data_IF_378207641379
#
_entry.id   IF_378207641379
#
_cell.length_a   1.000
_cell.length_b   1.000
_cell.length_c   1.000
_cell.angle_alpha   90.00
_cell.angle_beta   90.00
_cell.angle_gamma   90.00
#
_symmetry.space_group_name_H-M   'P 1'
#
loop_
_entity.id
_entity.type
_entity.pdbx_description
1 polymer ?
#
# COMPACT_ATOMS: atom_id res chain seq x y z
N UNK A 1 -13.22 -10.82 -12.23
CA UNK A 1 -13.26 -9.51 -11.34
C UNK A 1 -14.92 -9.11 -12.39
N UNK A 2 -15.55 -8.38 -11.16
CA UNK A 2 -16.38 -7.81 -11.77
C UNK A 2 -16.18 -6.68 -12.92
N UNK A 3 -17.00 -6.81 -14.01
CA UNK A 3 -16.50 -6.08 -15.53
C UNK A 3 -16.69 -4.55 -15.15
N UNK A 4 -17.48 -4.26 -14.53
CA UNK A 4 -17.24 -2.58 -13.82
C UNK A 4 -16.27 -2.21 -13.10
N UNK A 5 -16.01 -2.71 -12.41
CA UNK A 5 -14.31 -2.65 -11.61
C UNK A 5 -13.26 -2.67 -12.52
N UNK A 6 -13.37 -3.16 -13.89
CA UNK A 6 -12.33 -3.67 -14.55
C UNK A 6 -12.31 -2.14 -15.31
N UNK A 7 -13.52 -1.69 -16.05
CA UNK A 7 -13.49 -0.66 -16.42
C UNK A 7 -13.16 1.13 -15.92
N UNK A 8 -13.75 1.04 -14.75
CA UNK A 8 -13.31 1.86 -13.56
C UNK A 8 -11.76 1.94 -13.02
N UNK A 9 -11.26 0.72 -12.86
CA UNK A 9 -10.02 0.46 -13.07
C UNK A 9 -9.09 0.91 -13.77
N UNK A 10 -9.12 1.02 -15.38
CA UNK A 10 -8.58 1.85 -16.16
C UNK A 10 -8.66 2.88 -16.31
N UNK A 11 -9.98 3.11 -16.35
CA UNK A 11 -10.08 4.90 -16.12
C UNK A 11 -9.18 5.59 -15.03
N UNK A 12 -9.26 5.06 -13.94
CA UNK A 12 -8.57 5.21 -12.71
C UNK A 12 -6.55 5.07 -12.75
N UNK A 13 -6.50 4.42 -13.63
CA UNK A 13 -5.40 3.66 -14.15
C UNK A 13 -4.82 5.03 -15.64
N UNK A 14 -5.98 5.53 -16.00
CA UNK A 14 -5.78 6.17 -17.09
C UNK A 14 -5.89 7.71 -16.94
N UNK A 15 -6.38 8.35 -15.41
CA UNK A 15 -6.30 9.63 -15.01
C UNK A 15 -4.67 10.04 -15.34
N UNK A 16 -3.96 9.14 -14.72
CA UNK A 16 -2.36 10.09 -14.82
C UNK A 16 -1.61 10.65 -15.95
N UNK A 17 -2.37 9.18 -17.28
CA UNK A 17 -1.31 9.20 -18.37
C UNK A 17 -1.33 10.47 -19.04
N UNK A 18 -2.04 11.20 -19.11
CA UNK A 18 -2.50 12.96 -19.62
C UNK A 18 -1.55 13.49 -18.57
N UNK A 19 -1.17 13.63 -17.57
CA UNK A 19 -0.75 14.23 -16.57
C UNK A 19 0.57 14.51 -16.53
N UNK A 20 1.02 15.87 -17.07
CA UNK A 20 2.58 15.87 -16.73
C UNK A 20 2.80 16.16 -15.64
N UNK A 21 2.36 16.64 -14.24
CA UNK A 21 2.76 16.34 -12.96
C UNK A 21 2.94 15.02 -12.66
N UNK A 22 2.04 13.89 -13.16
CA UNK A 22 2.52 12.87 -12.50
C UNK A 22 3.25 12.28 -13.13
N UNK A 23 3.32 12.51 -14.61
CA UNK A 23 4.83 11.58 -15.39
C UNK A 23 5.77 11.97 -15.23
N UNK A 24 6.03 12.86 -14.67
CA UNK A 24 7.02 13.96 -13.68
C UNK A 24 7.40 13.48 -12.76
N UNK A 25 6.58 13.00 -11.52
CA UNK A 25 6.84 11.92 -10.74
C UNK A 25 7.14 10.90 -10.31
N UNK A 26 6.18 9.95 -11.78
CA UNK A 26 7.36 8.82 -11.82
C UNK A 26 8.13 8.36 -12.79
N UNK A 27 8.90 9.71 -13.68
CA UNK A 27 10.39 9.58 -13.55
C UNK A 27 11.21 10.80 -12.93
N UNK A 28 10.57 10.34 -11.65
CA UNK A 28 11.48 10.77 -10.50
C UNK A 28 11.63 10.06 -9.36
N UNK A 29 12.47 10.34 -8.90
CA UNK A 29 12.03 9.86 -7.17
C UNK A 29 10.84 10.11 -6.22
N UNK A 30 9.90 11.22 -7.01
CA UNK A 30 8.37 11.31 -6.27
C UNK A 30 8.73 12.51 -5.47
N UNK A 31 9.64 13.27 -5.94
CA UNK A 31 10.03 14.23 -5.31
C UNK A 31 9.76 15.12 -3.97
N UNK A 32 10.15 16.29 -3.63
CA UNK A 32 10.06 16.91 -2.78
C UNK A 32 8.88 17.73 -2.67
N UNK A 33 7.75 17.44 -2.45
CA UNK A 33 6.77 18.70 -2.36
C UNK A 33 6.56 19.70 -1.59
N UNK A 34 6.78 20.98 -1.78
CA UNK A 34 6.63 22.22 -0.99
C UNK A 34 5.76 21.97 0.19
N UNK A 35 5.93 22.39 1.68
CA UNK A 35 5.98 22.69 2.42
C UNK A 35 4.68 23.73 2.69
N UNK A 36 3.49 22.99 3.45
CA UNK A 36 2.36 23.64 3.30
C UNK A 36 1.44 24.13 1.68
N UNK A 37 1.87 23.23 1.21
CA UNK A 37 1.22 22.67 -0.05
C UNK A 37 0.23 21.44 0.55
N UNK A 38 -1.39 22.03 -0.24
CA UNK A 38 -2.43 20.71 0.80
C UNK A 38 -2.31 19.65 0.13
N UNK A 39 -1.28 18.96 -0.87
CA UNK A 39 -1.36 17.80 -1.02
C UNK A 39 -0.09 17.31 0.24
N UNK A 40 1.31 18.40 0.38
CA UNK A 40 2.26 18.19 1.16
C UNK A 40 1.69 17.92 2.75
N UNK A 41 0.53 18.73 3.48
CA UNK A 41 0.05 18.46 4.79
C UNK A 41 -0.77 16.96 5.08
N UNK A 42 -1.59 16.52 4.23
CA UNK A 42 -2.26 15.19 3.92
C UNK A 42 -1.38 14.02 4.22
N UNK A 43 -0.18 14.27 3.52
CA UNK A 43 0.74 13.50 2.77
C UNK A 43 1.65 13.57 4.10
N UNK A 44 1.75 14.53 4.72
CA UNK A 44 2.71 14.34 5.55
C UNK A 44 2.27 13.94 7.03
N UNK A 45 1.12 14.38 7.22
CA UNK A 45 0.26 13.96 8.10
C UNK A 45 -0.30 12.25 8.17
N UNK A 46 -0.72 11.78 7.16
CA UNK A 46 -0.40 10.49 6.90
C UNK A 46 0.65 9.43 7.06
N UNK A 47 1.67 9.95 6.49
CA UNK A 47 3.15 9.38 6.69
C UNK A 47 3.68 9.67 7.76
N UNK A 48 3.47 10.40 8.87
CA UNK A 48 3.63 10.16 9.91
C UNK A 48 2.80 9.39 11.13
N UNK A 49 1.60 9.71 11.03
CA UNK A 49 0.93 8.47 11.41
C UNK A 49 1.28 7.17 11.07
N UNK A 50 1.62 6.72 9.72
CA UNK A 50 2.30 5.30 9.54
C UNK A 50 3.49 4.73 10.10
N UNK A 51 4.13 5.91 10.21
CA UNK A 51 5.64 5.62 10.54
C UNK A 51 5.61 5.34 11.83
N UNK A 52 4.77 6.26 12.93
CA UNK A 52 4.71 6.36 14.11
C UNK A 52 3.83 4.47 14.63
N UNK A 53 2.99 4.25 13.61
CA UNK A 53 2.52 2.65 13.93
C UNK A 53 3.42 1.66 13.37
N UNK A 54 3.89 1.76 12.70
CA UNK A 54 5.12 0.89 12.03
C UNK A 54 6.64 0.89 13.19
N UNK A 55 6.54 2.11 13.87
CA UNK A 55 7.66 2.10 15.17
C UNK A 55 7.21 1.49 16.58
N UNK A 56 5.76 1.57 16.33
CA UNK A 56 5.20 0.49 17.81
C UNK A 56 5.68 -0.92 17.55
N UNK A 57 6.19 -1.21 16.23
CA UNK A 57 5.78 -2.61 15.92
C UNK A 57 7.27 -3.02 16.82
N UNK A 58 7.00 -4.68 17.07
CA UNK A 58 8.24 -5.46 17.45
C UNK A 58 9.16 -5.31 16.59
N UNK A 59 10.46 -5.16 17.28
CA UNK A 59 11.66 -5.29 16.37
C UNK A 59 12.04 -6.67 15.80
N UNK A 60 12.28 -6.86 14.56
CA UNK A 60 12.89 -8.17 14.39
C UNK A 60 14.46 -8.73 14.57
N UNK A 61 14.27 -9.59 15.46
CA UNK A 61 15.44 -10.19 16.16
C UNK A 61 16.26 -10.93 15.05
N UNK A 62 18.09 -10.69 15.12
CA UNK A 62 18.46 -11.64 13.88
C UNK A 62 17.99 -13.07 13.75
N UNK A 63 17.79 -13.68 14.73
CA UNK A 63 17.68 -14.87 15.17
C UNK A 63 16.08 -15.66 14.76
N UNK A 64 15.32 -14.70 14.03
CA UNK A 64 13.74 -15.06 13.61
C UNK A 64 14.23 -16.13 12.45
N UNK A 65 13.67 -16.85 12.94
CA UNK A 65 13.18 -18.22 11.49
C UNK A 65 12.50 -17.73 10.62
N UNK A 66 13.17 -17.68 9.59
CA UNK A 66 12.30 -17.46 8.15
C UNK A 66 11.42 -18.68 7.18
N UNK A 67 10.19 -18.18 7.36
CA UNK A 67 9.49 -18.95 6.15
C UNK A 67 9.40 -17.90 5.01
N UNK A 68 9.65 -18.70 4.30
CA UNK A 68 8.81 -17.63 2.86
C UNK A 68 7.52 -18.20 2.17
N UNK A 69 6.65 -17.26 1.85
CA UNK A 69 5.82 -17.66 1.05
C UNK A 69 6.18 -18.39 -0.56
N UNK A 70 5.88 -19.34 -0.84
CA UNK A 70 5.93 -20.02 -2.01
C UNK A 70 5.77 -19.83 -3.41
N UNK A 71 4.75 -18.39 -3.21
CA UNK A 71 4.43 -17.91 -4.74
C UNK A 71 4.88 -16.60 -4.68
N UNK A 72 4.47 -15.78 -3.35
CA UNK A 72 4.44 -14.84 -3.06
C UNK A 72 5.86 -13.92 -2.49
N UNK A 73 6.29 -13.06 -3.02
CA UNK A 73 7.60 -12.27 -2.23
C UNK A 73 7.30 -11.75 -0.78
N UNK A 74 7.22 -12.64 0.28
CA UNK A 74 6.94 -12.17 1.59
C UNK A 74 6.92 -13.23 2.28
N UNK A 75 7.51 -12.77 3.52
CA UNK A 75 8.34 -13.92 4.43
C UNK A 75 7.62 -13.75 6.20
N UNK A 76 7.29 -14.96 6.97
CA UNK A 76 7.09 -15.24 8.23
C UNK A 76 7.84 -15.46 8.67
N UNK A 77 8.10 -14.51 9.83
CA UNK A 77 9.31 -13.88 10.91
C UNK A 77 9.31 -14.65 12.23
N UNK A 78 9.24 -15.82 12.64
CA UNK A 78 9.04 -16.24 13.94
C UNK A 78 10.70 -16.40 15.00
N UNK A 79 10.20 -16.25 15.90
CA UNK A 79 11.18 -16.77 17.50
C UNK A 79 9.92 -17.34 18.62
N UNK A 80 11.15 -17.64 19.61
CA UNK A 80 10.92 -18.25 20.89
C UNK A 80 9.87 -17.64 21.60
N UNK A 81 10.22 -16.02 21.55
CA UNK A 81 9.85 -15.40 22.25
C UNK A 81 8.40 -14.45 21.86
N UNK A 82 7.81 -15.46 20.95
CA UNK A 82 6.61 -15.18 20.57
C UNK A 82 5.55 -13.74 19.84
N UNK A 83 6.84 -13.27 19.26
CA UNK A 83 6.96 -12.18 18.15
C UNK A 83 7.04 -12.64 16.76
N UNK A 84 5.89 -13.41 16.34
CA UNK A 84 5.49 -13.44 14.94
C UNK A 84 5.20 -12.12 14.20
N UNK A 85 5.92 -12.39 13.10
CA UNK A 85 5.90 -10.98 12.00
C UNK A 85 5.90 -11.30 10.85
N UNK A 86 5.26 -10.73 9.63
CA UNK A 86 5.24 -10.63 8.60
C UNK A 86 5.65 -9.84 7.78
N UNK A 87 6.38 -10.06 6.65
CA UNK A 87 7.47 -9.10 5.95
C UNK A 87 7.52 -9.16 4.61
N UNK A 88 7.78 -8.18 3.51
CA UNK A 88 7.51 -9.07 2.16
C UNK A 88 9.00 -8.17 1.93
N UNK A 89 9.36 -8.97 1.43
CA UNK A 89 10.68 -9.32 0.32
C UNK A 89 11.36 -8.09 -0.63
N UNK A 90 12.42 -7.24 -0.14
CA UNK A 90 12.81 -6.35 -0.52
C UNK A 90 13.74 -6.95 -2.04
N UNK A 91 13.77 -6.12 -2.94
CA UNK A 91 14.72 -6.65 -3.99
C UNK A 91 16.00 -5.69 -3.58
N UNK A 92 16.98 -6.10 -4.61
CA UNK A 92 17.38 -7.53 -5.38
C UNK A 92 17.57 -8.98 -4.63
N UNK A 93 17.99 -8.62 -3.63
CA UNK A 93 18.36 -9.63 -2.52
C UNK A 93 16.76 -10.77 -1.58
N UNK A 94 15.83 -10.19 -1.72
CA UNK A 94 14.79 -11.10 -1.50
C UNK A 94 15.11 -11.30 0.28
N UNK A 95 15.40 -10.03 0.84
CA UNK A 95 15.54 -9.95 2.14
C UNK A 95 14.11 -9.28 2.93
N UNK A 96 14.15 -9.82 3.75
CA UNK A 96 12.45 -8.97 4.69
C UNK A 96 13.10 -7.51 4.74
N UNK A 97 12.35 -6.70 4.13
CA UNK A 97 12.02 -4.83 4.29
C UNK A 97 12.47 -4.76 6.12
N UNK A 98 14.01 -3.80 5.81
CA UNK A 98 14.00 -3.15 7.29
C UNK A 98 12.87 -1.85 7.16
N UNK A 99 13.12 -0.99 8.40
CA UNK A 99 11.83 -0.61 8.21
C UNK A 99 12.07 1.10 7.48
N UNK A 100 13.32 1.91 7.54
CA UNK A 100 13.33 2.65 6.60
C UNK A 100 13.27 2.75 5.15
N UNK A 101 14.22 1.87 4.57
CA UNK A 101 13.20 1.43 2.93
C UNK A 101 11.92 1.03 2.82
N UNK A 102 11.00 0.89 3.29
CA UNK A 102 9.68 0.17 3.59
C UNK A 102 9.04 1.34 3.62
N UNK A 103 9.23 2.30 4.58
CA UNK A 103 8.65 3.58 4.70
C UNK A 103 8.83 4.35 3.51
N UNK A 104 10.37 4.41 2.90
CA UNK A 104 10.81 5.30 1.48
C UNK A 104 9.56 4.89 0.68
N UNK A 105 9.46 3.34 0.60
CA UNK A 105 8.46 2.77 -0.85
C UNK A 105 7.34 3.08 -0.78
N UNK A 106 6.75 3.23 0.18
CA UNK A 106 5.56 3.20 0.87
C UNK A 106 5.21 4.33 0.94
N UNK A 107 5.60 5.49 1.30
CA UNK A 107 5.78 7.39 1.16
C UNK A 107 5.85 7.42 -0.55
N UNK A 108 6.40 6.98 -1.34
CA UNK A 108 6.12 7.02 -2.31
C UNK A 108 5.07 6.69 -3.45
N UNK A 109 4.69 5.48 -2.64
CA UNK A 109 3.08 4.90 -3.29
C UNK A 109 2.09 5.81 -2.59
N UNK A 110 2.39 6.50 -1.15
CA UNK A 110 0.45 7.38 -0.86
C UNK A 110 1.11 8.68 -1.65
N UNK A 111 1.93 9.47 -2.31
CA UNK A 111 2.01 9.95 -2.99
C UNK A 111 1.24 9.95 -4.21
N UNK A 112 1.74 8.96 -5.00
CA UNK A 112 0.79 8.47 -6.62
C UNK A 112 -0.64 8.16 -6.10
N UNK A 113 -0.75 7.96 -5.08
CA UNK A 113 -2.28 7.40 -4.97
C UNK A 113 -3.13 9.15 -3.89
N UNK A 114 -2.33 9.87 -3.61
CA UNK A 114 -2.80 11.10 -3.34
C UNK A 114 -2.85 12.14 -4.80
N UNK A 115 -1.71 11.98 -5.31
CA UNK A 115 -1.90 12.89 -6.76
C UNK A 115 -3.18 12.40 -7.28
N UNK A 116 -3.34 11.09 -7.69
CA UNK A 116 -4.59 10.75 -8.30
C UNK A 116 -5.79 11.08 -7.70
N UNK A 117 -5.91 10.82 -6.30
CA UNK A 117 -6.99 11.23 -5.72
C UNK A 117 -7.53 12.60 -5.99
N UNK A 118 -7.02 13.78 -5.44
CA UNK A 118 -6.91 14.93 -5.77
C UNK A 118 -7.47 15.58 -7.52
N UNK A 119 -7.42 14.51 -8.33
CA UNK A 119 -8.03 14.67 -9.50
C UNK A 119 -9.53 14.03 -9.14
N UNK A 120 -9.55 12.84 -8.98
CA UNK A 120 -10.88 12.31 -8.92
C UNK A 120 -11.96 13.27 -8.14
N UNK A 121 -11.35 13.90 -6.95
CA UNK A 121 -12.09 14.58 -6.03
C UNK A 121 -12.28 16.08 -6.86
N UNK A 122 -11.86 16.52 -7.46
CA UNK A 122 -12.25 17.78 -8.49
C UNK A 122 -13.02 17.60 -9.33
N UNK A 123 -13.25 16.48 -10.52
CA UNK A 123 -13.96 15.71 -11.07
C UNK A 123 -15.38 15.63 -10.48
N UNK A 124 -15.58 15.24 -9.19
CA UNK A 124 -16.24 14.73 -8.51
C UNK A 124 -16.90 15.93 -7.83
N UNK A 125 -16.35 17.28 -8.02
CA UNK A 125 -16.43 18.65 -7.28
C UNK A 125 -16.96 18.55 -5.91
N UNK A 126 -15.87 17.72 -5.11
CA UNK A 126 -16.13 17.67 -3.76
C UNK A 126 -15.30 18.47 -3.46
N UNK A 127 -16.13 19.57 -2.29
CA UNK A 127 -15.46 20.44 -1.51
C UNK A 127 -14.25 20.16 -1.06
N UNK A 128 -13.56 20.97 -0.91
CA UNK A 128 -11.66 21.37 -0.05
C UNK A 128 -11.95 20.77 1.29
N UNK A 129 -12.85 20.64 2.18
CA UNK A 129 -12.83 20.36 3.28
C UNK A 129 -13.40 18.78 3.15
N UNK A 130 -14.38 18.37 2.64
CA UNK A 130 -14.63 16.91 2.45
C UNK A 130 -13.40 16.01 1.81
N UNK A 131 -13.10 17.21 0.55
CA UNK A 131 -12.16 16.02 -0.21
C UNK A 131 -10.63 15.94 0.97
N UNK A 132 -10.18 16.60 1.75
CA UNK A 132 -9.25 16.93 2.60
C UNK A 132 -9.54 15.33 3.97
N UNK A 133 -10.81 15.50 3.88
CA UNK A 133 -11.10 14.24 5.33
C UNK A 133 -10.99 12.84 4.37
N UNK A 134 -11.75 13.01 3.07
CA UNK A 134 -11.68 11.42 2.25
C UNK A 134 -10.10 11.18 1.99
N UNK A 135 -9.43 11.83 2.00
CA UNK A 135 -8.11 11.84 1.09
C UNK A 135 -6.84 11.29 2.41
N UNK A 136 -7.27 11.80 3.34
CA UNK A 136 -6.28 11.27 4.65
C UNK A 136 -7.40 9.69 5.27
N UNK A 137 -8.59 9.62 5.06
CA UNK A 137 -9.23 8.32 4.86
C UNK A 137 -8.65 7.30 4.38
N UNK A 138 -8.50 7.53 2.99
CA UNK A 138 -7.97 6.40 2.09
C UNK A 138 -6.33 6.29 2.85
N UNK A 139 -5.27 7.19 2.70
CA UNK A 139 -4.28 7.18 2.78
C UNK A 139 -4.34 6.27 4.46
N UNK A 140 -4.95 6.56 5.41
CA UNK A 140 -4.87 5.72 6.59
C UNK A 140 -5.11 4.60 6.51
N UNK A 141 -6.25 4.19 5.64
CA UNK A 141 -6.85 2.60 5.59
C UNK A 141 -5.77 2.16 4.58
N UNK A 142 -4.86 2.79 3.87
CA UNK A 142 -3.76 1.58 3.03
C UNK A 142 -2.78 1.51 4.04
N UNK A 143 -2.49 2.58 5.11
CA UNK A 143 -1.73 2.12 6.34
C UNK A 143 -2.07 0.75 7.06
N UNK A 144 -3.50 0.82 7.41
CA UNK A 144 -3.80 -0.10 8.16
C UNK A 144 -4.37 -1.66 7.37
N UNK A 145 -4.40 -1.67 6.11
CA UNK A 145 -4.36 -2.95 5.08
C UNK A 145 -2.92 -3.48 4.96
N UNK A 146 -2.02 -2.78 5.48
CA UNK A 146 -0.50 -3.67 5.49
C UNK A 146 -0.23 -4.13 6.75
N UNK A 147 -0.90 -2.83 8.04
CA UNK A 147 0.18 -3.60 9.68
C UNK A 147 -1.07 -3.98 10.35
N UNK A 148 -2.42 -3.80 9.61
CA UNK A 148 -3.07 -4.28 10.83
C UNK A 148 -4.68 -4.77 9.68
N UNK A 149 -4.45 -5.45 8.90
CA UNK A 149 -5.81 -5.64 7.98
C UNK A 149 -7.02 -6.38 8.74
N UNK A 150 -8.08 -6.65 8.49
CA UNK A 150 -9.13 -7.21 9.69
C UNK A 150 -9.63 -8.29 9.31
N UNK A 151 -8.91 -8.82 7.71
CA UNK A 151 -9.86 -10.16 7.86
C UNK A 151 -8.59 -11.28 7.31
N UNK A 152 -6.90 -10.90 7.56
CA UNK A 152 -6.33 -11.22 6.37
C UNK A 152 -5.00 -11.04 6.88
N UNK A 153 -3.65 -11.69 6.80
CA UNK A 153 -2.17 -11.38 7.57
C UNK A 153 -1.44 -9.86 7.21
N UNK A 154 -0.90 -9.34 7.81
CA UNK A 154 0.04 -7.69 7.53
C UNK A 154 0.63 -8.21 6.79
N UNK A 155 0.75 -7.46 5.64
CA UNK A 155 2.00 -7.26 4.74
C UNK A 155 3.66 -6.61 4.97
N UNK A 156 3.17 -6.03 6.28
CA UNK A 156 4.28 -5.63 7.01
C UNK A 156 3.98 -5.25 8.34
N UNK A 157 4.01 -6.16 9.14
CA UNK A 157 3.42 -6.41 10.56
C UNK A 157 3.78 -7.47 12.03
N UNK A 158 3.24 -6.96 13.10
CA UNK A 158 3.21 -8.22 13.76
C UNK A 158 2.21 -9.25 13.65
N UNK A 159 2.00 -10.54 14.04
CA UNK A 159 0.70 -11.28 13.67
C UNK A 159 -0.03 -11.42 14.89
N UNK A 160 -1.20 -11.34 15.22
CA UNK A 160 -1.64 -11.93 16.51
C UNK A 160 -1.43 -12.92 17.07
N UNK A 161 -1.42 -13.06 18.63
CA UNK A 161 -1.19 -14.27 19.66
C UNK A 161 -1.78 -15.40 19.33
N UNK A 162 -3.15 -15.16 19.02
CA UNK A 162 -3.92 -16.37 18.81
C UNK A 162 -3.61 -17.00 17.38
N UNK A 163 -2.99 -16.76 16.58
CA UNK A 163 -2.43 -17.59 15.34
C UNK A 163 -1.74 -18.50 15.98
N UNK A 164 -2.05 -20.01 15.26
CA UNK A 164 -0.88 -21.16 15.69
C UNK A 164 0.31 -20.95 14.40
N UNK A 165 1.71 -20.99 14.76
CA UNK A 165 2.91 -20.40 13.94
C UNK A 165 2.94 -21.62 13.14
N UNK A 166 2.46 -23.02 13.66
CA UNK A 166 2.91 -24.09 12.98
C UNK A 166 1.94 -24.37 11.68
N UNK A 167 0.74 -23.66 11.68
CA UNK A 167 -0.58 -23.67 10.74
C UNK A 167 -0.10 -22.77 9.97
N UNK A 168 0.13 -21.62 9.96
CA UNK A 168 0.66 -20.41 9.35
C UNK A 168 2.25 -20.77 8.47
N UNK A 169 3.64 -21.62 9.30
CA UNK A 169 4.16 -21.73 8.16
C UNK A 169 3.79 -22.91 7.12
N UNK A 170 2.90 -23.92 7.55
CA UNK A 170 2.33 -25.20 6.67
C UNK A 170 2.04 -24.52 5.63
N UNK A 171 0.91 -23.25 5.55
CA UNK A 171 -0.21 -22.69 4.54
C UNK A 171 0.95 -21.68 4.05
N UNK A 172 2.06 -20.89 4.44
CA UNK A 172 3.41 -19.74 3.99
C UNK A 172 4.04 -20.84 2.83
N UNK A 173 4.69 -22.18 2.79
CA UNK A 173 5.14 -23.44 2.19
C UNK A 173 4.18 -23.71 0.97
N UNK A 174 2.91 -24.53 1.09
CA UNK A 174 1.77 -24.73 0.69
C UNK A 174 1.29 -23.75 -0.32
N UNK A 175 1.54 -22.19 -0.02
CA UNK A 175 1.31 -21.20 -1.14
C UNK A 175 -0.49 -21.05 -1.31
N UNK A 176 -0.70 -20.91 0.39
CA UNK A 176 -2.25 -20.58 0.35
C UNK A 176 -2.27 -19.35 0.14
N UNK A 177 -3.43 -19.13 0.12
CA UNK A 177 -4.32 -17.69 0.03
C UNK A 177 -4.62 -17.01 1.44
N UNK A 178 -3.64 -15.97 1.68
CA UNK A 178 -3.42 -15.60 2.77
C UNK A 178 -3.90 -13.98 2.91
N UNK A 179 -3.60 -13.58 1.56
CA UNK A 179 -4.29 -11.98 1.56
C UNK A 179 -4.91 -11.84 0.24
N UNK A 180 -5.61 -10.53 0.98
CA UNK A 180 -6.50 -10.32 0.04
C UNK A 180 -6.15 -9.43 -1.23
N UNK A 181 -7.09 -9.10 -2.59
CA UNK A 181 -6.46 -8.69 -3.58
C UNK A 181 -5.79 -7.51 -3.41
N UNK A 182 -6.10 -6.39 -2.56
CA UNK A 182 -5.37 -4.96 -2.11
C UNK A 182 -3.88 -5.33 -1.66
N UNK A 183 -3.79 -6.27 -0.73
CA UNK A 183 -2.11 -6.70 -0.17
C UNK A 183 -1.53 -7.45 -1.45
N UNK A 184 -2.22 -8.34 -1.87
CA UNK A 184 -1.45 -8.82 -3.22
C UNK A 184 -1.05 -7.79 -4.08
N UNK A 185 -1.58 -6.77 -4.57
CA UNK A 185 -1.14 -5.70 -5.27
C UNK A 185 0.00 -4.98 -4.63
N UNK A 186 -0.43 -4.82 -3.39
CA UNK A 186 0.85 -4.30 -2.15
C UNK A 186 2.09 -4.82 -2.26
N UNK A 187 1.96 -5.98 -2.22
CA UNK A 187 2.79 -7.54 -2.13
C UNK A 187 3.97 -7.15 -3.32
N UNK A 188 3.62 -7.31 -4.51
CA UNK A 188 3.72 -6.85 -5.94
C UNK A 188 4.45 -5.17 -6.36
N UNK A 189 4.20 -4.70 -5.81
CA UNK A 189 4.61 -3.13 -5.45
C UNK A 189 5.71 -2.73 -4.78
N UNK A 190 5.88 -2.89 -3.52
CA UNK A 190 7.72 -3.23 -2.10
C UNK A 190 8.06 -4.49 -2.85
N UNK A 191 7.54 -5.37 -3.68
CA UNK A 191 8.66 -6.73 -3.57
C UNK A 191 9.49 -5.89 -5.49
N UNK A 192 8.86 -5.65 -6.09
CA UNK A 192 9.41 -5.17 -7.33
C UNK A 192 9.74 -3.64 -7.50
N UNK A 193 9.72 -3.06 -6.43
CA UNK A 193 10.20 -1.64 -5.83
C UNK A 193 11.62 -1.64 -5.67
N UNK A 194 12.32 -0.94 -6.33
CA UNK A 194 14.18 -0.56 -6.05
C UNK A 194 14.29 0.89 -5.69
N UNK A 195 14.45 0.61 -4.39
CA UNK A 195 15.04 2.48 -3.86
C UNK A 195 16.44 2.57 -4.08
N UNK A 196 17.44 1.98 -4.02
CA UNK A 196 18.74 2.19 -4.62
C UNK A 196 18.56 2.47 -6.45
N UNK A 197 17.95 2.34 -6.94
CA UNK A 197 17.74 2.90 -8.71
C UNK A 197 16.37 3.61 -8.79
N UNK A 198 16.05 4.00 -7.82
CA UNK A 198 14.53 4.71 -7.70
C UNK A 198 13.49 4.38 -8.58
N UNK A 199 13.73 3.00 -8.81
CA UNK A 199 12.51 2.29 -9.68
C UNK A 199 11.38 1.90 -8.90
N UNK A 200 10.23 2.04 -9.55
CA UNK A 200 8.90 1.41 -9.14
C UNK A 200 8.15 1.63 -9.72
N UNK A 201 8.31 -0.02 -10.56
CA UNK A 201 7.71 0.00 -11.61
C UNK A 201 6.12 -0.08 -11.78
N UNK A 202 5.46 -0.42 -10.42
CA UNK A 202 3.69 -0.83 -10.51
C UNK A 202 3.47 0.03 -9.67
N UNK A 203 4.03 1.47 -9.45
CA UNK A 203 3.41 2.84 -8.88
C UNK A 203 1.68 3.41 -9.73
N UNK A 204 1.83 3.18 -10.74
CA UNK A 204 0.64 3.81 -11.66
C UNK A 204 -0.45 2.62 -11.11
N UNK A 205 -0.29 1.38 -10.94
CA UNK A 205 -0.98 -0.23 -11.63
C UNK A 205 -1.58 -0.12 -10.32
N UNK A 206 -0.69 -0.19 -8.86
CA UNK A 206 -0.87 -0.04 -7.43
C UNK A 206 -1.66 0.63 -6.60
N UNK A 207 -1.31 1.57 -7.00
CA UNK A 207 -2.03 3.49 -6.92
C UNK A 207 -3.68 3.49 -7.71
N UNK A 208 -3.60 3.23 -9.01
CA UNK A 208 -5.37 2.83 -9.39
C UNK A 208 -6.06 1.86 -8.32
N UNK A 209 -5.12 0.86 -8.31
CA UNK A 209 -5.86 -0.44 -7.91
C UNK A 209 -6.37 -0.16 -6.41
N UNK A 210 -5.77 0.59 -5.56
CA UNK A 210 -5.69 0.87 -4.19
C UNK A 210 -7.28 1.75 -3.95
N UNK A 211 -7.11 2.91 -4.95
CA UNK A 211 -8.14 3.62 -5.25
C UNK A 211 -9.56 3.04 -5.75
N UNK A 212 -9.35 2.24 -6.53
CA UNK A 212 -10.83 1.50 -7.20
C UNK A 212 -11.56 0.46 -6.17
N UNK A 213 -10.33 -0.24 -5.41
CA UNK A 213 -10.89 -1.08 -4.00
C UNK A 213 -11.51 -0.10 -3.19
N UNK A 214 -10.93 1.14 -2.79
CA UNK A 214 -11.49 1.81 -1.45
C UNK A 214 -12.90 2.95 -2.08
N UNK A 215 -12.70 3.41 -3.31
CA UNK A 215 -14.24 4.33 -3.67
C UNK A 215 -15.41 2.55 -3.82
N UNK A 216 -14.95 1.78 -4.22
CA UNK A 216 -15.76 0.17 -5.07
C UNK A 216 -17.01 0.22 -3.06
N UNK A 217 -15.97 0.11 -2.25
CA UNK A 217 -16.79 -0.14 -0.69
C UNK A 217 -16.82 0.82 -0.12
N UNK A 218 -16.34 2.04 0.13
CA UNK A 218 -16.59 3.36 0.73
C UNK A 218 -17.66 4.30 0.41
N UNK A 219 -17.74 4.48 -0.90
CA UNK A 219 -17.95 5.64 -2.07
C UNK A 219 -18.77 4.67 -3.45
N UNK A 220 -19.95 3.79 -3.05
CA UNK A 220 -20.15 2.53 -4.60
C UNK A 220 -20.60 3.36 -5.28
N UNK A 221 -21.86 4.77 -4.79
CA UNK A 221 -22.41 5.81 -5.63
C UNK A 221 -21.55 6.36 -6.50
N UNK A 222 -20.57 6.80 -5.89
CA UNK A 222 -19.81 7.65 -6.59
C UNK A 222 -19.11 7.13 -7.52
N UNK A 223 -18.58 5.61 -6.90
CA UNK A 223 -17.68 4.76 -8.05
C UNK A 223 -18.46 4.57 -9.11
N UNK A 224 -19.90 4.13 -9.13
CA UNK A 224 -20.68 4.00 -10.46
C UNK A 224 -21.15 4.96 -11.57
N UNK A 225 -20.52 5.88 -10.94
CA UNK A 225 -20.83 7.67 -12.13
C UNK A 225 -19.23 7.86 -11.91
N UNK A 226 -17.92 7.16 -12.18
CA UNK A 226 -17.17 8.04 -12.47
C UNK A 226 -16.91 8.33 -13.61
N UNK A 227 -17.84 7.68 -14.56
CA UNK A 227 -17.92 8.37 -16.34
C UNK A 227 -18.96 9.04 -16.18
N UNK A 228 -20.31 9.49 -15.35
CA UNK A 228 -21.16 10.45 -15.97
C UNK A 228 -20.22 11.68 -15.71
N UNK A 229 -20.41 12.51 -16.30
CA UNK A 229 -20.45 13.89 -16.89
C UNK A 229 -21.17 14.79 -16.35
#
# INVERSE_FOLDING_TARGET
MDPYLQDRFYFLYNIPATDATFQKFLSSDGGRWLKHHPNYDVFHEASWNFENALNSQPKIHRTCRKVNHAVLRIAFLSNDESKNNMRVLAPPRNLPYSFGPFLSVYNHLIKAVELIHVKILKRLKITEEMGRERRLDLLSWIGKEIINPQESYPVFGSIQDDINPSILQANMLAGAALFGPVQLSLIDYFSSSTLSLSSYPQTRHTAAFILASWYQVNHPKEFANFFSR
#
